data_IF_130839167702
#
_entry.id   IF_130839167702
#
_cell.length_a   1.000
_cell.length_b   1.000
_cell.length_c   1.000
_cell.angle_alpha   90.00
_cell.angle_beta   90.00
_cell.angle_gamma   90.00
#
_symmetry.space_group_name_H-M   'P 1'
#
loop_
_entity.id
_entity.type
_entity.pdbx_description
1 polymer ?
#
# COMPACT_ATOMS: atom_id res chain seq x y z
N UNK A 1 6.32 20.12 1.34
CA UNK A 1 5.36 18.75 0.89
C UNK A 1 6.40 17.82 1.94
N UNK A 2 5.23 17.61 3.00
CA UNK A 2 5.93 16.29 3.85
C UNK A 2 6.64 14.75 3.71
N UNK A 3 7.64 14.32 3.37
CA UNK A 3 8.56 13.45 2.61
C UNK A 3 7.57 11.96 3.79
N UNK A 4 5.89 12.11 3.37
CA UNK A 4 5.69 10.80 3.87
C UNK A 4 5.54 9.60 2.90
N UNK A 5 5.37 8.51 3.48
CA UNK A 5 5.25 7.13 3.06
C UNK A 5 3.66 6.92 2.22
N UNK A 6 3.74 6.38 0.94
CA UNK A 6 2.55 6.31 0.66
C UNK A 6 2.22 4.94 1.11
N UNK A 7 0.24 5.26 1.15
CA UNK A 7 -0.41 3.77 1.19
C UNK A 7 -1.64 3.74 0.90
N UNK A 8 -2.49 2.93 0.81
CA UNK A 8 -3.42 2.65 0.46
C UNK A 8 -4.73 1.96 1.12
N UNK A 9 -5.91 2.06 1.77
CA UNK A 9 -6.19 1.53 2.68
C UNK A 9 -7.93 1.24 2.00
N UNK A 10 -8.08 0.46 2.21
CA UNK A 10 -9.55 -0.27 1.95
C UNK A 10 -10.38 -1.30 3.10
N UNK A 11 -10.96 -0.08 3.71
CA UNK A 11 -11.76 -0.49 4.76
C UNK A 11 -13.06 -2.10 4.70
N UNK A 12 -13.36 -2.07 2.81
CA UNK A 12 -14.63 -2.77 2.40
C UNK A 12 -15.00 -4.09 2.71
N UNK A 13 -13.87 -4.49 3.98
CA UNK A 13 -14.02 -5.75 4.30
C UNK A 13 -13.87 -5.81 5.70
N UNK A 14 -13.35 -5.16 6.12
CA UNK A 14 -13.72 -4.93 7.78
C UNK A 14 -14.76 -5.23 8.40
N UNK A 15 -14.46 -6.30 9.15
CA UNK A 15 -15.60 -6.32 10.48
C UNK A 15 -14.62 -6.93 11.48
N UNK A 16 -13.50 -7.59 11.22
CA UNK A 16 -12.70 -7.77 12.78
C UNK A 16 -11.62 -6.68 12.76
N UNK A 17 -11.26 -6.18 13.57
CA UNK A 17 -10.07 -5.03 13.91
C UNK A 17 -8.79 -5.62 13.95
N UNK A 18 -9.41 -7.37 14.53
CA UNK A 18 -7.65 -8.14 15.07
C UNK A 18 -6.87 -8.95 13.62
N UNK A 19 -7.34 -8.69 12.40
CA UNK A 19 -6.66 -8.51 11.14
C UNK A 19 -6.71 -7.81 10.12
N UNK A 20 -5.37 -8.15 9.68
CA UNK A 20 -4.99 -6.91 8.81
C UNK A 20 -4.03 -8.14 7.73
N UNK A 21 -4.47 -7.51 6.53
CA UNK A 21 -3.42 -7.77 5.29
C UNK A 21 -2.79 -6.48 4.71
N UNK A 22 -1.32 -6.98 4.56
CA UNK A 22 -0.51 -5.81 4.00
C UNK A 22 -0.09 -6.28 2.57
N UNK A 23 -0.47 -5.31 1.78
CA UNK A 23 0.53 -5.56 0.58
C UNK A 23 1.62 -4.76 0.58
N UNK A 24 2.74 -5.13 0.21
CA UNK A 24 4.05 -4.48 0.00
C UNK A 24 4.61 -3.95 -1.23
N UNK A 25 4.09 -3.18 -1.76
CA UNK A 25 4.31 -2.79 -3.01
C UNK A 25 5.81 -3.45 -3.81
N UNK A 26 6.09 -3.55 -4.80
CA UNK A 26 7.29 -3.38 -5.96
C UNK A 26 8.18 -2.49 -5.86
N UNK A 27 8.75 -2.99 -7.44
CA UNK A 27 10.21 -1.83 -7.98
C UNK A 27 9.25 -0.72 -8.95
N UNK A 28 7.91 -0.44 -8.11
CA UNK A 28 7.45 0.68 -9.18
C UNK A 28 6.24 1.88 -8.13
N UNK A 29 5.93 2.84 -8.62
CA UNK A 29 4.87 3.70 -7.58
C UNK A 29 3.83 2.82 -7.87
N UNK A 30 3.45 2.77 -6.37
CA UNK A 30 1.51 2.04 -6.61
C UNK A 30 0.93 2.80 -6.65
N UNK A 31 -0.52 2.19 -7.46
CA UNK A 31 -1.63 2.83 -7.91
C UNK A 31 -3.21 2.30 -7.28
N UNK A 32 -2.44 1.29 -5.72
CA UNK A 32 -3.91 0.98 -5.04
C UNK A 32 -4.61 -0.11 -5.72
N UNK A 33 -4.44 -0.12 -6.68
CA UNK A 33 -4.88 -1.42 -7.64
C UNK A 33 -5.37 -3.21 -6.94
N UNK A 34 -4.04 -2.96 -6.29
CA UNK A 34 -3.64 -4.08 -4.87
C UNK A 34 -4.69 -4.20 -4.38
N UNK A 35 -5.41 -3.14 -3.72
CA UNK A 35 -5.85 -3.08 -2.71
C UNK A 35 -7.54 -2.85 -2.69
N UNK A 36 -7.60 -2.65 -4.27
CA UNK A 36 -9.25 -2.65 -4.66
C UNK A 36 -9.44 -3.80 -5.56
N UNK A 37 -8.78 -4.63 -6.12
CA UNK A 37 -9.42 -5.55 -7.12
C UNK A 37 -9.47 -7.02 -6.68
N UNK A 38 -11.51 -7.50 -6.41
CA UNK A 38 -11.81 -8.38 -5.51
C UNK A 38 -11.35 -10.12 -6.01
N UNK A 39 -10.85 -10.11 -7.30
CA UNK A 39 -9.98 -10.64 -7.82
C UNK A 39 -8.52 -11.51 -7.11
N UNK A 40 -8.04 -10.46 -6.45
CA UNK A 40 -6.58 -10.85 -5.82
C UNK A 40 -7.08 -11.79 -4.46
N UNK A 41 -6.06 -12.58 -4.65
CA UNK A 41 -6.24 -13.91 -3.65
C UNK A 41 -6.11 -13.68 -1.82
N UNK A 42 -5.36 -12.23 -1.53
CA UNK A 42 -5.53 -11.61 -0.47
C UNK A 42 -6.97 -10.81 0.12
N UNK A 43 -7.33 -9.95 -0.94
CA UNK A 43 -8.97 -9.48 -1.27
C UNK A 43 -9.86 -10.17 -0.80
N UNK A 44 -9.95 -11.27 -1.26
CA UNK A 44 -10.70 -12.68 -1.06
C UNK A 44 -10.60 -13.33 0.27
N UNK A 45 -9.42 -13.25 0.45
CA UNK A 45 -9.51 -13.75 1.81
C UNK A 45 -9.77 -12.65 3.37
N UNK A 46 -9.71 -11.32 2.42
CA UNK A 46 -9.77 -10.10 3.84
C UNK A 46 -11.87 -10.55 3.52
N UNK A 47 -12.38 -10.12 2.66
CA UNK A 47 -13.89 -10.86 2.38
C UNK A 47 -14.15 -12.08 3.51
N UNK A 48 -13.17 -13.36 3.38
CA UNK A 48 -14.05 -14.21 4.29
C UNK A 48 -13.31 -14.13 5.89
N UNK A 49 -12.49 -13.05 6.18
CA UNK A 49 -11.83 -13.51 7.60
C UNK A 49 -12.74 -11.72 8.24
N UNK A 50 -13.26 -11.06 7.19
CA UNK A 50 -13.21 -9.37 7.72
C UNK A 50 -12.22 -8.43 8.16
N UNK A 51 -11.09 -8.84 7.16
CA UNK A 51 -9.59 -8.35 7.51
C UNK A 51 -9.89 -6.59 6.49
N UNK A 52 -8.80 -5.69 7.53
CA UNK A 52 -8.60 -4.34 7.08
C UNK A 52 -7.47 -4.57 6.28
N UNK A 53 -7.36 -3.82 4.61
CA UNK A 53 -6.76 -4.21 3.46
C UNK A 53 -6.30 -3.07 2.90
N UNK A 54 -4.70 -2.90 3.26
CA UNK A 54 -3.40 -1.97 3.09
C UNK A 54 -2.99 -2.17 1.81
N UNK A 55 -2.07 -0.99 1.38
CA UNK A 55 -1.20 -1.85 -0.47
C UNK A 55 -0.22 -0.14 0.05
N UNK A 56 0.93 -0.52 0.77
CA UNK A 56 2.32 0.11 0.72
C UNK A 56 3.18 0.03 0.19
N UNK A 57 3.43 1.42 -0.50
CA UNK A 57 4.28 2.05 -1.76
C UNK A 57 5.49 1.50 -1.09
N UNK A 58 6.54 0.95 -2.03
CA UNK A 58 7.62 0.76 -1.49
C UNK A 58 8.47 1.71 -1.84
N UNK A 59 9.64 2.06 -0.30
CA UNK A 59 10.38 3.15 -0.15
C UNK A 59 11.37 3.82 -1.58
N UNK A 60 11.70 4.80 -2.02
CA UNK A 60 11.97 5.02 -3.37
C UNK A 60 11.76 4.96 -4.56
N UNK A 61 10.05 4.88 -4.58
CA UNK A 61 9.58 4.78 -5.32
C UNK A 61 8.12 5.72 -5.33
N UNK A 62 7.09 6.07 -6.39
CA UNK A 62 6.11 7.05 -6.86
C UNK A 62 6.29 8.03 -5.99
N UNK A 63 5.71 8.69 -5.00
CA UNK A 63 5.46 9.53 -3.67
C UNK A 63 6.41 8.93 -2.17
N UNK A 64 6.73 7.93 -1.87
CA UNK A 64 7.13 7.39 -1.18
C UNK A 64 9.06 7.74 -1.04
N UNK A 65 9.60 8.86 -0.84
CA UNK A 65 10.72 9.26 -0.42
C UNK A 65 11.68 9.58 0.52
N UNK A 66 12.18 9.00 1.22
CA UNK A 66 12.73 8.77 2.25
C UNK A 66 13.24 10.39 2.58
N UNK A 67 13.80 11.01 1.51
CA UNK A 67 14.33 12.65 2.05
C UNK A 67 13.56 13.72 0.93
N UNK A 68 12.88 14.92 1.39
CA UNK A 68 12.81 15.52 0.51
C UNK A 68 13.69 15.82 -0.52
N UNK A 69 13.91 15.72 -2.22
CA UNK A 69 14.73 16.53 -3.02
C UNK A 69 15.58 16.96 -2.52
N UNK A 70 17.06 16.53 -1.94
CA UNK A 70 18.03 17.01 -2.22
C UNK A 70 18.85 16.10 -3.21
N UNK A 71 19.16 16.97 -3.97
CA UNK A 71 19.27 16.87 -5.69
C UNK A 71 19.83 15.40 -5.70
N UNK A 72 19.27 14.90 -7.10
CA UNK A 72 19.93 14.11 -7.97
C UNK A 72 21.21 14.21 -8.38
N UNK A 73 22.26 14.67 -7.80
CA UNK A 73 23.74 14.66 -8.28
C UNK A 73 24.06 13.37 -8.00
N UNK A 74 23.93 12.65 -9.50
CA UNK A 74 24.69 11.26 -9.54
C UNK A 74 26.15 11.57 -9.43
N UNK A 75 26.94 10.37 -9.09
CA UNK A 75 28.21 10.91 -9.33
C UNK A 75 28.94 10.61 -10.54
#
# INVERSE_FOLDING_TARGET
>A
MESGKRYYYNPKYARNTSIIFLMIGGEGPEDGKWAAKPDIQYLQWAQEYGAHVFDLEHRFFGDSWPKPYVTRSIP
#
